data_IF_277716876835
#
_entry.id   IF_277716876835
#
_cell.length_a   1.000
_cell.length_b   1.000
_cell.length_c   1.000
_cell.angle_alpha   90.00
_cell.angle_beta   90.00
_cell.angle_gamma   90.00
#
_symmetry.space_group_name_H-M   'P 1'
#
loop_
_entity.id
_entity.type
_entity.pdbx_description
1 polymer ?
#
# COMPACT_ATOMS: atom_id res chain seq x y z
N UNK A 1 7.23 -27.16 87.66
CA UNK A 1 7.57 -25.85 86.92
C UNK A 1 6.88 -24.98 86.84
N UNK A 2 7.77 -24.03 87.24
CA UNK A 2 6.91 -22.34 87.27
C UNK A 2 6.53 -21.60 85.70
N UNK A 3 5.19 -21.10 85.96
CA UNK A 3 5.18 -19.74 85.34
C UNK A 3 3.96 -19.06 85.62
N UNK A 4 3.67 -18.11 86.05
CA UNK A 4 2.81 -16.78 86.26
C UNK A 4 3.10 -15.92 85.10
N UNK A 5 2.32 -15.79 84.38
CA UNK A 5 2.45 -14.27 83.50
C UNK A 5 0.98 -13.58 83.46
N UNK A 6 0.67 -12.70 84.08
CA UNK A 6 -0.70 -11.93 84.34
C UNK A 6 -1.32 -11.55 83.32
N UNK A 7 -2.41 -11.22 82.80
CA UNK A 7 -3.23 -10.62 82.17
C UNK A 7 -2.82 -8.71 81.75
N UNK A 8 -3.10 -8.14 80.99
CA UNK A 8 -3.05 -6.83 80.92
C UNK A 8 -3.91 -6.80 79.23
N UNK A 9 -5.11 -6.12 79.59
CA UNK A 9 -6.04 -5.38 79.04
C UNK A 9 -5.44 -4.26 78.12
N UNK A 10 -5.92 -4.07 77.55
CA UNK A 10 -5.88 -3.36 76.43
C UNK A 10 -7.00 -2.74 75.02
N UNK A 11 -7.90 -1.99 75.51
CA UNK A 11 -8.69 -1.80 74.33
C UNK A 11 -7.81 -0.95 73.54
N UNK A 12 -8.10 -1.12 71.95
CA UNK A 12 -7.94 -0.33 70.94
C UNK A 12 -9.00 -1.04 69.91
N UNK A 13 -9.70 0.14 69.86
CA UNK A 13 -10.66 0.52 68.84
C UNK A 13 -10.36 0.69 67.41
N UNK A 14 -10.02 -0.08 66.66
CA UNK A 14 -9.68 0.01 65.09
C UNK A 14 -10.84 0.74 64.33
N UNK A 15 -10.94 1.98 64.28
CA UNK A 15 -11.89 2.76 63.52
C UNK A 15 -12.02 1.86 62.15
N UNK A 16 -12.62 0.94 61.35
CA UNK A 16 -12.25 0.55 60.43
C UNK A 16 -12.85 2.11 59.44
N UNK A 17 -11.69 2.17 58.53
CA UNK A 17 -11.83 3.56 57.29
C UNK A 17 -12.51 2.83 56.22
N UNK A 18 -13.39 2.76 56.21
CA UNK A 18 -14.06 2.29 54.73
C UNK A 18 -13.46 3.20 53.51
N UNK A 19 -12.21 2.67 53.11
CA UNK A 19 -11.64 3.22 51.79
C UNK A 19 -13.31 2.79 50.85
N UNK A 20 -13.76 3.54 50.72
CA UNK A 20 -14.75 4.19 49.77
C UNK A 20 -13.86 3.57 48.15
N UNK A 21 -14.19 2.46 47.70
CA UNK A 21 -13.78 2.19 46.20
C UNK A 21 -14.44 3.19 45.32
N UNK A 22 -13.94 4.37 45.08
CA UNK A 22 -14.67 5.43 43.99
C UNK A 22 -14.21 4.30 42.58
N UNK A 23 -15.21 3.22 42.46
CA UNK A 23 -15.50 3.32 40.72
C UNK A 23 -15.25 3.99 39.98
N UNK A 24 -14.48 4.25 39.67
CA UNK A 24 -14.53 5.33 38.50
C UNK A 24 -14.95 4.05 37.33
N UNK A 25 -16.19 4.97 37.36
CA UNK A 25 -16.80 4.34 36.06
C UNK A 25 -16.09 4.89 34.59
N UNK A 26 -15.00 3.93 34.40
CA UNK A 26 -14.13 4.46 32.97
C UNK A 26 -15.80 4.63 31.57
N UNK A 27 -16.40 5.16 31.41
CA UNK A 27 -17.43 5.58 30.25
C UNK A 27 -16.43 5.17 29.70
N UNK A 28 -16.07 4.07 28.47
CA UNK A 28 -15.21 4.03 27.41
C UNK A 28 -16.18 5.07 26.79
N UNK A 29 -15.39 5.71 26.63
CA UNK A 29 -15.53 6.85 24.96
C UNK A 29 -15.31 6.06 24.42
N UNK A 30 -16.34 5.54 23.15
CA UNK A 30 -15.94 5.48 22.32
C UNK A 30 -16.04 6.41 21.08
N UNK A 31 -14.56 6.64 21.06
CA UNK A 31 -14.08 7.63 19.84
C UNK A 31 -14.51 6.84 18.32
N UNK A 32 -15.53 7.45 17.91
CA UNK A 32 -15.92 6.98 16.31
C UNK A 32 -14.65 6.35 15.37
N UNK A 33 -13.91 5.85 14.86
CA UNK A 33 -13.20 5.25 14.76
C UNK A 33 -12.85 5.89 13.14
N UNK A 34 -12.94 7.24 13.13
CA UNK A 34 -13.27 8.39 11.96
C UNK A 34 -11.48 9.18 11.66
N UNK A 35 -10.39 8.35 12.54
CA UNK A 35 -9.36 8.94 12.13
C UNK A 35 -8.64 7.87 10.70
N UNK A 36 -8.18 8.75 10.03
CA UNK A 36 -7.47 8.48 8.95
C UNK A 36 -6.41 7.53 8.55
N UNK A 37 -5.62 8.03 9.74
CA UNK A 37 -4.26 7.18 10.27
C UNK A 37 -4.57 5.64 10.86
N UNK A 38 -5.34 5.59 11.69
CA UNK A 38 -6.10 3.91 11.86
C UNK A 38 -6.59 3.61 11.08
N UNK A 39 -7.73 4.12 10.32
CA UNK A 39 -7.94 3.37 8.53
C UNK A 39 -6.58 3.26 8.02
N UNK A 40 -6.17 3.64 7.51
CA UNK A 40 -5.09 3.55 7.14
C UNK A 40 -3.75 2.35 7.07
N UNK A 41 -4.09 2.65 8.54
CA UNK A 41 -3.10 1.39 9.37
C UNK A 41 -3.51 0.04 9.45
N UNK A 42 -4.87 -0.18 9.48
CA UNK A 42 -5.84 -1.34 9.78
C UNK A 42 -5.91 -1.65 8.43
N UNK A 43 -5.95 -0.95 7.65
CA UNK A 43 -5.93 -1.46 5.96
C UNK A 43 -4.74 -2.02 5.33
N UNK A 44 -4.01 -1.11 5.51
CA UNK A 44 -2.53 -1.92 4.85
C UNK A 44 -2.35 -3.38 6.15
N UNK A 45 -2.34 -3.45 6.86
CA UNK A 45 -1.95 -4.68 8.00
C UNK A 45 -2.87 -5.99 7.07
N UNK A 46 -4.08 -5.39 7.06
CA UNK A 46 -5.02 -6.19 6.40
C UNK A 46 -4.35 -7.66 5.12
N UNK A 47 -3.36 -6.24 4.27
CA UNK A 47 -2.56 -6.91 2.96
C UNK A 47 -1.31 -7.93 3.59
N UNK A 48 -1.54 -8.12 4.76
CA UNK A 48 -0.33 -8.75 5.02
C UNK A 48 1.13 -8.10 5.51
N UNK A 49 0.86 -6.25 5.27
CA UNK A 49 2.29 -5.74 5.93
C UNK A 49 2.34 -5.40 7.21
N UNK A 50 3.41 -5.99 8.02
CA UNK A 50 3.51 -5.48 9.60
C UNK A 50 2.55 -4.63 10.16
N UNK A 51 2.29 -4.49 11.04
CA UNK A 51 1.36 -3.10 11.84
C UNK A 51 2.49 -1.84 11.77
N UNK A 52 3.81 -2.10 12.20
CA UNK A 52 5.36 -1.45 12.17
C UNK A 52 5.73 -0.36 11.28
N UNK A 53 5.34 -1.47 9.13
CA UNK A 53 5.53 -0.79 8.56
C UNK A 53 4.36 -0.06 7.98
N UNK A 54 3.21 -0.48 8.78
CA UNK A 54 1.90 0.30 7.87
C UNK A 54 1.81 1.35 9.06
N UNK A 55 1.92 1.57 10.16
CA UNK A 55 2.37 3.06 10.92
C UNK A 55 3.22 4.00 10.68
N UNK A 56 4.77 3.33 10.20
CA UNK A 56 5.54 3.97 9.96
C UNK A 56 4.98 4.74 8.33
N UNK A 57 4.83 4.04 7.38
CA UNK A 57 3.91 4.72 6.05
C UNK A 57 3.12 5.37 6.33
N UNK A 58 2.07 4.95 7.22
CA UNK A 58 0.79 5.99 7.21
C UNK A 58 0.72 7.42 7.87
N UNK A 59 1.78 7.26 8.72
CA UNK A 59 2.21 8.42 9.37
C UNK A 59 3.28 9.17 8.46
N UNK A 60 3.86 9.20 7.37
CA UNK A 60 4.78 9.86 6.79
C UNK A 60 3.58 10.00 5.32
N UNK A 61 2.93 9.36 5.65
CA UNK A 61 2.01 9.48 4.09
C UNK A 61 1.57 11.27 3.91
N UNK A 62 1.22 11.79 2.52
CA UNK A 62 1.19 12.78 2.02
C UNK A 62 -0.56 12.55 2.49
N UNK A 63 -1.39 11.46 2.19
CA UNK A 63 -2.79 11.30 2.11
C UNK A 63 -2.69 10.16 2.29
N UNK A 64 -3.08 9.35 3.82
CA UNK A 64 -2.72 8.32 4.59
C UNK A 64 -4.06 7.63 3.48
N UNK A 65 -5.13 8.18 3.46
CA UNK A 65 -6.46 7.07 2.64
C UNK A 65 -6.36 6.64 1.62
N UNK A 66 -5.18 7.76 0.70
CA UNK A 66 -5.28 7.34 -0.88
C UNK A 66 -4.17 6.27 -0.70
N UNK A 67 -3.17 6.18 0.19
CA UNK A 67 -1.89 5.50 0.27
C UNK A 67 -2.45 3.97 0.61
N UNK A 68 -3.37 3.61 1.77
CA UNK A 68 -3.63 2.39 1.67
C UNK A 68 -4.64 2.14 0.74
N UNK A 69 -5.62 2.50 0.03
CA UNK A 69 -6.22 2.50 -0.92
C UNK A 69 -5.12 2.18 -1.93
N UNK A 70 -5.20 2.41 -2.56
CA UNK A 70 -4.25 1.90 -3.32
C UNK A 70 -2.75 0.71 -3.05
N UNK A 71 -2.61 0.56 -2.07
CA UNK A 71 -1.90 -0.62 -1.52
C UNK A 71 -3.41 -1.92 -1.82
N UNK A 72 -4.02 -1.88 -0.75
CA UNK A 72 -5.07 -2.41 -1.21
C UNK A 72 -5.50 -3.00 -2.38
N UNK A 73 -6.03 -2.09 -3.07
CA UNK A 73 -6.42 -2.02 -4.96
C UNK A 73 -5.16 -3.07 -5.67
N UNK A 74 -3.99 -2.68 -4.86
CA UNK A 74 -2.94 -3.27 -5.85
C UNK A 74 -2.98 -5.44 -5.29
N UNK A 75 -3.00 -4.90 -4.05
CA UNK A 75 -3.33 -6.52 -3.50
C UNK A 75 -4.34 -7.59 -3.30
N UNK A 76 -5.37 -6.64 -3.71
CA UNK A 76 -6.96 -7.46 -4.12
C UNK A 76 -6.54 -7.77 -5.20
N UNK A 77 -5.95 -7.30 -6.15
CA UNK A 77 -6.66 -7.55 -7.46
C UNK A 77 -5.31 -8.04 -8.74
N UNK A 78 -4.26 -8.63 -7.83
CA UNK A 78 -2.80 -8.77 -8.53
C UNK A 78 -2.38 -9.64 -7.57
N UNK A 79 -1.11 -10.74 -7.97
CA UNK A 79 -0.47 -11.44 -7.31
C UNK A 79 0.79 -10.42 -6.27
N UNK A 80 0.69 -9.17 -6.57
CA UNK A 80 1.73 -8.50 -5.76
C UNK A 80 1.31 -8.57 -4.60
N UNK A 81 2.78 -8.69 -3.22
CA UNK A 81 2.59 -8.59 -2.27
C UNK A 81 2.20 -7.29 -1.69
N UNK A 82 1.68 -6.83 -0.50
CA UNK A 82 1.35 -5.87 0.78
C UNK A 82 2.39 -5.32 0.43
N UNK A 83 3.50 -5.55 1.04
CA UNK A 83 5.01 -4.76 1.18
C UNK A 83 5.23 -4.14 0.01
N UNK A 84 5.31 -4.95 -1.13
CA UNK A 84 6.07 -4.04 -2.24
C UNK A 84 4.56 -3.97 -2.63
N UNK A 85 3.86 -3.38 -3.16
CA UNK A 85 2.53 -2.31 -3.39
C UNK A 85 2.52 -1.35 -1.78
N UNK A 86 3.03 -1.47 -0.89
CA UNK A 86 3.05 -0.02 -0.09
C UNK A 86 4.11 0.78 -0.31
N UNK A 87 5.43 -0.28 -0.79
CA UNK A 87 6.36 0.52 -1.06
C UNK A 87 6.41 1.30 -2.45
N UNK A 88 5.27 0.99 -3.75
CA UNK A 88 5.67 1.48 -4.81
C UNK A 88 4.40 2.31 -4.58
N UNK A 89 3.30 1.95 -4.01
CA UNK A 89 2.79 3.54 -3.33
C UNK A 89 2.79 4.64 -2.82
N UNK A 90 3.74 4.13 -1.83
CA UNK A 90 4.42 5.27 -0.97
C UNK A 90 5.64 6.01 -1.60
N UNK A 91 6.08 5.88 -2.87
CA UNK A 91 7.26 6.33 -3.66
C UNK A 91 6.12 7.63 -5.04
N UNK A 92 4.85 7.19 -4.83
CA UNK A 92 4.05 8.27 -6.40
C UNK A 92 3.58 9.40 -5.06
N UNK A 93 3.33 10.39 -5.95
CA UNK A 93 2.44 11.42 -5.43
C UNK A 93 0.87 11.05 -5.32
N UNK A 94 0.47 10.02 -6.78
CA UNK A 94 -0.74 10.18 -6.92
C UNK A 94 -1.05 8.67 -6.89
N UNK A 95 -0.92 8.05 -5.63
CA UNK A 95 -1.23 6.54 -5.32
C UNK A 95 -2.51 5.69 -5.75
N UNK A 96 -4.05 7.11 -5.94
CA UNK A 96 -4.67 6.24 -6.90
C UNK A 96 -4.71 5.80 -8.31
N UNK A 97 -3.74 6.61 -8.58
CA UNK A 97 -3.50 6.91 -10.03
C UNK A 97 -2.77 5.22 -10.48
N UNK A 98 -1.72 5.37 -9.92
CA UNK A 98 -1.02 3.70 -9.70
C UNK A 98 -1.32 3.12 -9.43
N UNK A 99 -2.14 2.89 -8.61
CA UNK A 99 -3.35 1.60 -8.08
C UNK A 99 -4.28 1.22 -9.55
N UNK A 100 -4.82 1.80 -10.29
CA UNK A 100 -5.54 2.13 -11.14
C UNK A 100 -4.85 2.16 -12.53
N UNK A 101 -3.48 2.45 -12.96
CA UNK A 101 -2.49 1.87 -13.62
C UNK A 101 -2.44 0.70 -13.78
N UNK A 102 -2.11 0.12 -12.32
CA UNK A 102 -1.46 -1.35 -12.31
C UNK A 102 -2.29 -2.37 -12.53
N UNK A 103 -3.64 -2.24 -11.91
CA UNK A 103 -4.74 -3.29 -12.09
C UNK A 103 -5.32 -3.18 -13.70
N UNK A 104 -5.42 -1.94 -13.96
CA UNK A 104 -5.84 -1.95 -15.26
C UNK A 104 -5.08 -2.67 -16.46
N UNK A 105 -3.85 -2.89 -16.78
CA UNK A 105 -3.04 -3.23 -17.01
C UNK A 105 -2.86 -4.58 -16.87
N UNK A 106 -2.88 -4.99 -15.94
CA UNK A 106 -2.71 -5.83 -15.08
C UNK A 106 -3.45 -7.36 -15.80
N UNK A 107 -5.28 -6.65 -15.57
CA UNK A 107 -6.65 -7.18 -16.05
C UNK A 107 -6.44 -7.70 -17.72
N UNK A 108 -5.78 -6.16 -18.18
CA UNK A 108 -5.96 -6.43 -19.66
C UNK A 108 -4.34 -7.53 -19.84
N UNK A 109 -3.86 -7.42 -19.70
CA UNK A 109 -2.41 -8.39 -19.84
C UNK A 109 -3.05 -9.78 -20.37
N UNK A 110 -3.94 -10.74 -20.32
CA UNK A 110 -4.38 -11.67 -20.74
C UNK A 110 -4.92 -11.81 -22.49
N UNK A 111 -5.09 -10.18 -22.67
CA UNK A 111 -6.04 -10.20 -24.17
C UNK A 111 -4.92 -9.71 -25.17
N UNK A 112 -3.91 -9.76 -24.81
CA UNK A 112 -2.10 -9.19 -25.76
C UNK A 112 -1.01 -10.07 -25.58
N UNK A 113 -1.18 -10.67 -24.73
CA UNK A 113 -0.08 -12.01 -24.16
C UNK A 113 -0.31 -13.33 -25.02
N UNK A 114 0.15 -13.35 -26.11
CA UNK A 114 -0.08 -14.50 -26.99
C UNK A 114 1.10 -15.53 -26.93
N UNK A 115 2.30 -15.20 -26.02
CA UNK A 115 3.57 -16.32 -26.15
C UNK A 115 4.02 -16.14 -24.70
N UNK A 116 3.56 -15.20 -23.93
CA UNK A 116 4.31 -14.88 -22.87
C UNK A 116 3.39 -15.34 -21.77
N UNK A 117 2.14 -15.04 -21.81
CA UNK A 117 0.71 -15.67 -20.61
C UNK A 117 -0.10 -16.85 -21.42
N UNK A 118 0.72 -17.39 -22.44
CA UNK A 118 0.28 -19.09 -22.55
C UNK A 118 -0.06 -19.43 -21.26
N UNK A 119 -1.39 -19.09 -20.83
CA UNK A 119 -2.37 -19.65 -19.87
C UNK A 119 -2.19 -21.17 -19.76
N UNK A 120 -1.64 -21.72 -20.30
CA UNK A 120 -1.78 -22.82 -19.72
C UNK A 120 -2.24 -22.53 -17.79
N UNK A 121 -3.12 -23.43 -17.45
CA UNK A 121 -3.10 -23.58 -16.10
C UNK A 121 -2.14 -24.00 -15.22
N UNK A 122 -0.91 -23.66 -15.21
CA UNK A 122 0.21 -24.46 -14.67
C UNK A 122 1.12 -23.65 -15.46
N UNK A 123 1.04 -22.25 -15.85
CA UNK A 123 2.14 -21.39 -15.31
C UNK A 123 2.64 -21.56 -13.81
N UNK A 124 3.51 -21.62 -13.58
CA UNK A 124 4.31 -21.21 -12.52
C UNK A 124 3.88 -20.18 -11.76
N UNK A 125 4.02 -19.72 -10.50
CA UNK A 125 3.33 -18.82 -9.79
C UNK A 125 4.85 -17.71 -9.58
N UNK A 126 5.75 -17.82 -10.09
CA UNK A 126 6.68 -16.90 -10.36
C UNK A 126 6.60 -16.57 -11.59
N UNK A 127 5.83 -16.67 -12.69
CA UNK A 127 6.00 -15.99 -14.06
C UNK A 127 4.53 -14.88 -13.84
N UNK A 128 3.77 -15.35 -13.12
CA UNK A 128 2.52 -14.15 -12.67
C UNK A 128 3.15 -12.82 -12.14
N UNK A 129 4.07 -13.22 -10.95
CA UNK A 129 4.66 -12.13 -10.34
C UNK A 129 5.38 -11.26 -11.17
N UNK A 130 6.41 -12.13 -11.60
CA UNK A 130 7.57 -11.14 -12.80
C UNK A 130 6.97 -9.92 -13.37
N UNK A 131 5.62 -10.49 -14.25
CA UNK A 131 4.74 -9.49 -15.41
C UNK A 131 4.41 -8.86 -14.26
N UNK A 132 3.45 -8.76 -13.20
CA UNK A 132 2.74 -7.75 -12.40
C UNK A 132 3.68 -6.99 -11.70
N UNK A 133 5.19 -7.30 -11.18
CA UNK A 133 5.93 -6.71 -11.18
C UNK A 133 6.30 -5.31 -12.40
N UNK A 134 7.17 -5.63 -13.28
CA UNK A 134 7.09 -4.94 -14.38
C UNK A 134 6.03 -3.67 -14.45
N UNK A 135 4.90 -4.20 -14.41
CA UNK A 135 3.60 -3.37 -14.81
C UNK A 135 3.73 -2.07 -13.74
N UNK A 136 3.88 -3.05 -12.43
CA UNK A 136 3.91 -1.94 -11.14
C UNK A 136 5.16 -1.16 -11.27
N UNK A 137 6.78 -1.21 -11.99
CA UNK A 137 7.56 -0.46 -12.27
C UNK A 137 7.08 0.64 -12.84
N UNK A 138 6.71 0.02 -14.08
CA UNK A 138 6.29 1.12 -15.11
C UNK A 138 5.50 1.78 -14.81
N UNK A 139 4.28 1.61 -14.16
CA UNK A 139 3.24 2.82 -14.16
C UNK A 139 4.21 3.38 -12.88
N UNK A 140 4.85 3.22 -11.80
CA UNK A 140 5.65 3.77 -10.83
C UNK A 140 6.68 4.92 -11.99
N UNK A 141 7.05 4.47 -12.73
CA UNK A 141 8.02 5.48 -13.35
C UNK A 141 7.43 6.32 -13.99
N UNK A 142 6.00 5.94 -14.86
CA UNK A 142 5.71 6.98 -15.40
C UNK A 142 4.58 8.42 -14.72
N UNK A 143 5.13 9.38 -15.35
CA UNK A 143 4.63 10.95 -14.70
C UNK A 143 3.13 10.74 -15.06
N UNK A 144 2.14 10.07 -15.71
CA UNK A 144 0.94 10.00 -15.41
C UNK A 144 -0.19 8.74 -15.63
N UNK A 145 0.29 7.84 -14.61
CA UNK A 145 0.07 6.61 -14.81
C UNK A 145 -1.95 6.23 -15.15
N UNK A 146 -2.28 6.62 -14.93
CA UNK A 146 -4.03 6.58 -15.50
C UNK A 146 -4.09 7.11 -16.92
N UNK A 147 -2.80 7.58 -17.69
CA UNK A 147 -2.89 8.10 -18.99
C UNK A 147 -2.09 6.90 -19.69
N UNK A 148 -0.70 6.39 -19.12
CA UNK A 148 0.29 5.45 -19.59
C UNK A 148 -0.50 3.97 -19.33
N UNK A 149 -1.40 3.60 -18.50
CA UNK A 149 -2.50 2.41 -18.75
C UNK A 149 -3.07 2.64 -19.76
N UNK A 150 -3.87 3.69 -20.55
CA UNK A 150 -4.46 3.76 -21.40
C UNK A 150 -3.96 3.38 -22.92
N UNK A 151 -3.12 4.17 -22.76
CA UNK A 151 -2.06 4.02 -24.13
C UNK A 151 -1.11 2.54 -23.94
N UNK A 152 -0.94 1.70 -22.66
CA UNK A 152 -0.35 0.30 -22.81
C UNK A 152 -1.34 -0.50 -23.62
N UNK A 153 -2.91 -0.53 -22.85
CA UNK A 153 -3.98 -1.38 -23.27
C UNK A 153 -3.97 -1.05 -25.09
N UNK A 154 -4.02 0.38 -25.27
CA UNK A 154 -4.18 0.23 -26.73
C UNK A 154 -3.23 0.24 -27.61
N UNK A 155 -1.75 0.57 -27.32
CA UNK A 155 -0.53 -0.14 -28.09
C UNK A 155 -0.73 -1.53 -28.33
N UNK A 156 -0.78 -2.27 -27.17
CA UNK A 156 -0.96 -3.64 -26.88
C UNK A 156 -1.97 -4.46 -27.65
N UNK A 157 -3.02 -3.76 -27.78
CA UNK A 157 -4.05 -4.60 -29.30
C UNK A 157 -3.49 -3.95 -30.39
N UNK A 158 -2.37 -3.01 -30.75
CA UNK A 158 -2.32 -2.38 -32.18
C UNK A 158 -1.10 -3.23 -32.25
N UNK A 159 0.17 -2.07 -32.64
CA UNK A 159 0.83 -2.02 -32.81
C UNK A 159 2.30 -3.02 -32.57
N UNK A 160 1.88 -3.67 -30.99
CA UNK A 160 3.08 -3.80 -30.35
C UNK A 160 2.33 -5.56 -29.68
N UNK A 161 1.26 -5.82 -30.39
CA UNK A 161 0.54 -7.30 -30.26
C UNK A 161 1.25 -8.20 -29.83
N UNK A 162 1.30 -8.98 -28.49
CA UNK A 162 2.04 -10.40 -28.45
C UNK A 162 3.22 -9.02 -27.90
N UNK A 163 3.62 -8.29 -27.79
CA UNK A 163 4.60 -7.67 -26.56
C UNK A 163 4.72 -7.29 -25.64
N UNK A 164 3.76 -7.50 -24.33
CA UNK A 164 3.03 -5.82 -23.62
C UNK A 164 4.72 -5.56 -22.85
N UNK A 165 5.58 -5.93 -22.92
CA UNK A 165 7.08 -5.35 -22.63
C UNK A 165 7.26 -4.38 -23.70
N UNK A 166 7.27 -4.21 -24.36
CA UNK A 166 7.40 -3.37 -25.53
C UNK A 166 6.57 -2.58 -25.56
N UNK A 167 4.93 -2.67 -25.25
CA UNK A 167 4.11 -1.75 -25.16
C UNK A 167 4.45 -0.77 -24.18
N UNK A 168 4.79 -1.45 -22.83
CA UNK A 168 5.12 -0.81 -21.30
C UNK A 168 6.55 0.19 -22.31
N UNK A 169 6.91 -0.28 -22.71
CA UNK A 169 8.62 0.85 -23.22
C UNK A 169 8.11 2.19 -23.77
N UNK A 170 6.85 1.70 -25.29
CA UNK A 170 7.36 2.44 -26.13
C UNK A 170 5.87 3.66 -25.44
N UNK A 171 5.01 3.55 -24.47
CA UNK A 171 4.03 4.10 -23.74
C UNK A 171 4.89 5.20 -22.91
N UNK A 172 6.09 4.58 -22.32
CA UNK A 172 6.82 5.28 -21.18
C UNK A 172 8.29 6.21 -22.46
N UNK A 173 8.29 6.02 -23.47
CA UNK A 173 8.89 6.40 -24.24
C UNK A 173 8.09 8.16 -24.60
N UNK A 174 7.30 7.49 -24.82
CA UNK A 174 5.85 8.60 -25.33
C UNK A 174 5.66 9.63 -24.23
N UNK A 175 5.86 9.67 -22.98
CA UNK A 175 5.91 10.80 -21.96
C UNK A 175 6.91 11.64 -22.09
N UNK A 176 8.07 11.19 -22.79
CA UNK A 176 9.37 11.91 -23.52
C UNK A 176 8.94 12.48 -24.51
N UNK A 177 9.40 14.14 -24.55
CA UNK A 177 8.99 14.71 -25.63
C UNK A 177 9.47 14.08 -26.81
N UNK A 178 8.55 13.87 -27.55
CA UNK A 178 8.67 13.42 -29.09
C UNK A 178 9.67 14.03 -29.81
N UNK A 179 10.68 13.69 -29.93
CA UNK A 179 12.01 14.32 -30.50
C UNK A 179 12.09 13.75 -32.05
N UNK A 180 11.23 12.96 -32.30
CA UNK A 180 11.30 12.42 -33.59
C UNK A 180 10.24 13.39 -34.73
N UNK A 181 9.44 13.73 -33.82
CA UNK A 181 8.03 14.82 -34.07
C UNK A 181 8.46 16.05 -34.27
N UNK A 182 9.16 16.24 -33.69
CA UNK A 182 9.81 17.68 -33.56
C UNK A 182 10.96 17.99 -33.64
N UNK A 183 12.14 17.74 -34.37
CA UNK A 183 13.45 17.65 -34.57
C UNK A 183 14.39 18.89 -34.42
N UNK A 184 13.13 20.44 -34.47
CA UNK A 184 14.06 21.66 -33.92
C UNK A 184 14.28 21.75 -32.43
N UNK A 185 13.51 20.81 -31.82
CA UNK A 185 13.55 21.27 -30.41
C UNK A 185 14.71 21.32 -29.63
N UNK A 186 15.40 22.49 -29.13
CA UNK A 186 16.73 22.29 -29.28
C UNK A 186 17.08 21.26 -27.86
N UNK A 187 18.26 20.56 -27.73
CA UNK A 187 18.25 19.59 -27.33
C UNK A 187 18.73 20.08 -25.56
N UNK A 188 19.34 21.12 -25.42
CA UNK A 188 19.62 21.83 -23.93
C UNK A 188 18.97 21.84 -23.15
N UNK A 189 18.30 20.99 -22.42
CA UNK A 189 17.64 21.42 -20.61
C UNK A 189 17.80 19.76 -19.98
N UNK A 190 18.73 19.23 -20.30
CA UNK A 190 19.24 18.30 -19.43
C UNK A 190 20.78 18.45 -18.74
N UNK A 191 21.08 20.02 -18.66
CA UNK A 191 21.73 20.53 -17.76
C UNK A 191 21.64 21.46 -16.72
N UNK A 192 20.85 21.57 -15.84
CA UNK A 192 20.42 22.26 -14.58
C UNK A 192 19.70 21.19 -13.80
N UNK A 193 20.93 21.31 -13.16
CA UNK A 193 21.08 21.44 -11.72
C UNK A 193 19.74 21.80 -10.73
#
# INVERSE_FOLDING_TARGET
MKNHIKKIASWSAIATISLGLVEMNRTAIAFGNNNQFSACISQIVGTGVSPQDAASACSEALIPKELSRCVVMIKSKTPIDGNLALQACFQVRRPIDLGHCVVDIHRAAPLFATNSLKQTETAKEPDKLGISKQILDSCRQSLLPGRFSQCVIAVSRGADKNNPSQALQTCLSAEDFPRDLFPSYPQNQDQRL
#
